data_IF_997020602713
#
_entry.id   IF_997020602713
#
_cell.length_a   1.000
_cell.length_b   1.000
_cell.length_c   1.000
_cell.angle_alpha   90.00
_cell.angle_beta   90.00
_cell.angle_gamma   90.00
#
_symmetry.space_group_name_H-M   'P 1'
#
loop_
_entity.id
_entity.type
_entity.pdbx_description
1 polymer ?
#
# COMPACT_ATOMS: atom_id res chain seq x y z
N UNK A 1 -17.78 -13.18 -41.31
CA UNK A 1 -17.33 -11.31 -41.51
C UNK A 1 -17.66 -10.75 -40.18
N UNK A 2 -16.51 -10.02 -40.22
CA UNK A 2 -16.45 -8.68 -38.55
C UNK A 2 -17.31 -7.60 -38.94
N UNK A 3 -17.96 -7.07 -37.69
CA UNK A 3 -18.64 -5.94 -37.44
C UNK A 3 -17.53 -4.67 -38.13
N UNK A 4 -17.51 -4.05 -38.93
CA UNK A 4 -17.25 -2.30 -39.25
C UNK A 4 -16.94 -1.76 -37.81
N UNK A 5 -15.88 -0.95 -37.69
CA UNK A 5 -15.70 0.22 -36.92
C UNK A 5 -16.71 1.09 -37.21
N UNK A 6 -17.93 1.45 -36.44
CA UNK A 6 -18.37 2.64 -36.15
C UNK A 6 -18.02 3.63 -35.29
N UNK A 7 -17.89 4.51 -36.06
CA UNK A 7 -17.34 5.87 -35.22
C UNK A 7 -17.76 6.31 -34.04
N UNK A 8 -17.23 6.24 -32.93
CA UNK A 8 -17.58 6.57 -31.66
C UNK A 8 -17.22 8.10 -31.31
N UNK A 9 -18.00 8.55 -31.90
CA UNK A 9 -17.94 10.36 -31.71
C UNK A 9 -17.76 10.36 -30.23
N UNK A 10 -16.52 11.54 -29.86
CA UNK A 10 -16.44 12.14 -28.78
C UNK A 10 -17.35 12.10 -27.82
N UNK A 11 -17.68 11.89 -26.03
CA UNK A 11 -18.82 12.21 -25.59
C UNK A 11 -18.79 13.67 -25.79
N UNK A 12 -19.93 14.56 -26.29
CA UNK A 12 -19.89 15.79 -26.01
C UNK A 12 -19.34 16.71 -25.29
N UNK A 13 -18.76 17.86 -25.43
CA UNK A 13 -18.22 18.79 -24.43
C UNK A 13 -18.65 18.88 -23.22
N UNK A 14 -17.95 18.19 -22.40
CA UNK A 14 -17.89 17.55 -21.54
C UNK A 14 -17.43 18.36 -20.37
N UNK A 15 -18.57 19.19 -19.17
CA UNK A 15 -18.35 19.89 -18.09
C UNK A 15 -16.94 19.46 -17.50
N UNK A 16 -16.25 20.15 -17.37
CA UNK A 16 -15.00 19.23 -15.93
C UNK A 16 -15.49 18.66 -14.85
N UNK A 17 -15.30 17.67 -14.81
CA UNK A 17 -15.50 17.25 -13.44
C UNK A 17 -15.66 18.18 -12.06
N UNK A 18 -17.02 18.34 -11.74
CA UNK A 18 -16.72 18.91 -10.76
C UNK A 18 -16.05 18.38 -9.23
N UNK A 19 -15.04 18.48 -8.75
CA UNK A 19 -14.82 17.88 -7.50
C UNK A 19 -14.87 18.69 -6.26
N UNK A 20 -15.59 18.12 -5.47
CA UNK A 20 -16.13 18.65 -4.61
C UNK A 20 -15.28 18.24 -3.01
N UNK A 21 -15.06 19.73 -2.29
CA UNK A 21 -14.20 19.31 -1.03
C UNK A 21 -14.03 17.58 -0.58
N UNK A 22 -13.75 16.87 0.32
CA UNK A 22 -14.14 15.71 0.91
C UNK A 22 -13.41 16.72 2.28
N UNK A 23 -14.73 16.32 3.39
CA UNK A 23 -13.73 16.51 4.85
C UNK A 23 -13.58 15.24 5.68
N UNK A 24 -12.95 15.50 6.67
CA UNK A 24 -12.24 14.22 7.41
C UNK A 24 -13.59 13.96 8.66
N UNK A 25 -14.26 12.74 8.70
CA UNK A 25 -14.99 12.29 9.93
C UNK A 25 -14.62 12.90 10.84
N UNK A 26 -15.53 12.93 12.08
CA UNK A 26 -15.36 12.68 12.79
C UNK A 26 -14.28 11.30 13.97
N UNK A 27 -13.33 11.71 14.44
CA UNK A 27 -13.10 10.22 15.42
C UNK A 27 -13.96 9.52 16.19
N UNK A 28 -13.38 8.45 16.26
CA UNK A 28 -14.08 7.44 16.96
C UNK A 28 -14.24 7.76 18.40
N UNK A 29 -15.36 7.86 19.07
CA UNK A 29 -15.75 8.17 20.37
C UNK A 29 -15.62 7.09 21.48
N UNK A 30 -15.44 5.51 20.70
CA UNK A 30 -15.48 4.15 21.75
C UNK A 30 -13.60 4.28 21.90
N UNK A 31 -13.95 3.46 22.66
CA UNK A 31 -12.20 3.16 23.73
C UNK A 31 -11.77 2.04 23.04
N UNK A 32 -10.66 2.08 22.06
CA UNK A 32 -10.04 1.13 21.34
C UNK A 32 -8.55 0.97 21.39
N UNK A 33 -8.46 -0.65 21.55
CA UNK A 33 -6.80 -0.83 21.85
C UNK A 33 -6.23 -0.60 21.14
N UNK A 34 -5.31 0.21 21.57
CA UNK A 34 -4.36 1.16 20.33
C UNK A 34 -3.07 0.73 20.10
N UNK A 35 -2.66 0.16 19.06
CA UNK A 35 -1.38 -0.42 18.94
C UNK A 35 0.05 0.91 19.30
N UNK A 36 0.70 0.35 20.02
CA UNK A 36 1.74 1.41 20.78
C UNK A 36 2.66 1.58 19.17
N UNK A 37 2.55 2.16 18.25
CA UNK A 37 3.06 2.58 16.85
C UNK A 37 4.38 3.67 17.21
N UNK A 38 5.66 3.48 17.22
CA UNK A 38 6.91 4.71 17.15
C UNK A 38 6.59 5.54 16.50
N UNK A 39 6.66 6.78 16.66
CA UNK A 39 6.63 8.09 15.59
C UNK A 39 8.03 8.74 15.60
N UNK A 40 8.02 8.53 14.04
CA UNK A 40 9.06 9.42 13.43
C UNK A 40 8.62 10.77 12.91
N UNK A 41 10.02 11.89 13.47
CA UNK A 41 9.67 12.81 13.56
C UNK A 41 10.56 12.88 12.30
N UNK A 42 10.37 13.24 10.80
CA UNK A 42 10.86 13.60 9.41
C UNK A 42 11.66 15.12 10.08
N UNK A 43 10.87 16.01 10.28
CA UNK A 43 11.71 17.50 10.52
C UNK A 43 12.91 17.41 10.81
N UNK A 44 13.38 16.37 11.77
CA UNK A 44 14.39 16.08 12.34
C UNK A 44 15.86 15.29 11.50
N UNK A 45 15.47 15.46 10.19
CA UNK A 45 16.08 14.12 9.21
C UNK A 45 17.49 14.89 9.10
N UNK A 46 17.24 16.06 8.72
CA UNK A 46 18.28 17.19 8.36
C UNK A 46 19.47 17.91 9.16
N UNK A 47 18.97 17.79 10.56
CA UNK A 47 19.92 17.95 11.78
C UNK A 47 20.84 17.44 12.49
N UNK A 48 22.22 18.07 12.18
CA UNK A 48 23.10 17.48 12.89
C UNK A 48 22.82 16.05 13.89
N UNK A 49 23.25 14.92 13.31
CA UNK A 49 22.99 13.77 14.17
C UNK A 49 21.46 13.01 14.20
N UNK A 50 20.88 13.84 12.92
CA UNK A 50 19.44 13.74 13.17
C UNK A 50 19.17 12.13 12.54
N UNK A 51 20.02 12.08 11.15
CA UNK A 51 19.71 10.61 11.23
C UNK A 51 19.62 9.45 11.68
N UNK A 52 21.06 9.44 12.44
CA UNK A 52 21.54 8.74 13.51
C UNK A 52 20.62 8.05 14.53
N UNK A 53 20.24 9.23 15.09
CA UNK A 53 18.75 9.35 16.16
C UNK A 53 17.40 8.90 15.76
N UNK A 54 17.03 9.27 14.83
CA UNK A 54 15.96 8.62 13.88
C UNK A 54 16.04 7.15 13.23
N UNK A 55 17.24 7.06 13.07
CA UNK A 55 17.53 5.07 12.23
C UNK A 55 17.42 4.72 13.59
N UNK A 56 18.05 4.77 14.91
CA UNK A 56 17.72 4.42 16.45
C UNK A 56 16.27 4.28 16.32
N UNK A 57 15.49 4.68 16.32
CA UNK A 57 14.38 5.17 16.86
C UNK A 57 13.39 3.92 15.83
N UNK A 58 13.71 4.42 14.73
CA UNK A 58 13.32 3.49 13.74
C UNK A 58 13.28 1.75 13.74
N UNK A 59 14.63 1.61 14.05
CA UNK A 59 15.18 0.01 14.89
C UNK A 59 13.82 -0.58 14.95
N UNK A 60 13.85 -0.56 16.50
CA UNK A 60 12.70 -1.18 17.43
C UNK A 60 11.47 -1.55 16.37
N UNK A 61 11.14 -0.31 15.62
CA UNK A 61 9.45 -0.55 15.02
C UNK A 61 9.48 -1.37 13.69
N UNK A 62 10.92 -1.00 12.78
CA UNK A 62 11.16 -2.26 11.78
C UNK A 62 11.16 -3.50 12.08
N UNK A 63 12.36 -4.02 13.14
CA UNK A 63 12.04 -5.33 13.94
C UNK A 63 11.45 -5.65 14.28
N UNK A 64 10.50 -5.01 15.33
CA UNK A 64 9.49 -5.37 16.15
C UNK A 64 8.08 -5.80 15.48
N UNK A 65 7.55 -4.82 14.88
CA UNK A 65 6.42 -4.43 14.98
C UNK A 65 6.13 -4.50 13.11
N UNK A 66 6.97 -3.58 12.16
CA UNK A 66 7.06 -3.49 10.75
C UNK A 66 6.40 -2.07 10.72
N UNK A 67 5.45 -1.84 11.52
CA UNK A 67 4.66 -0.27 11.87
C UNK A 67 5.28 0.21 12.42
N UNK A 68 5.02 2.22 11.89
CA UNK A 68 5.27 2.93 12.60
C UNK A 68 4.60 4.46 12.09
N UNK A 69 4.51 5.32 12.54
CA UNK A 69 3.65 6.97 12.18
C UNK A 69 5.27 7.57 11.80
N UNK A 70 4.95 8.39 10.61
CA UNK A 70 5.59 9.59 10.42
C UNK A 70 5.03 11.27 10.69
N UNK A 71 5.67 11.61 11.43
CA UNK A 71 5.01 13.18 11.26
C UNK A 71 5.88 14.41 10.86
N UNK A 72 5.42 15.32 10.64
CA UNK A 72 6.44 16.80 9.99
C UNK A 72 7.15 15.85 9.17
N UNK A 73 6.11 15.43 8.35
CA UNK A 73 6.79 14.76 6.85
C UNK A 73 7.10 16.12 5.52
N UNK A 74 6.33 17.65 5.85
CA UNK A 74 6.72 18.17 4.70
C UNK A 74 5.51 18.30 3.78
N UNK A 75 4.76 17.53 3.96
CA UNK A 75 3.21 17.00 2.98
C UNK A 75 2.31 18.10 3.71
N UNK A 76 2.00 18.99 2.51
CA UNK A 76 0.38 19.79 3.42
C UNK A 76 -0.77 19.36 3.39
N UNK A 77 -1.23 18.92 4.45
CA UNK A 77 -2.82 18.31 4.68
C UNK A 77 -3.60 19.07 3.72
N UNK A 78 -3.37 19.95 3.69
CA UNK A 78 -4.73 20.87 2.09
C UNK A 78 -4.40 19.39 1.05
N UNK A 79 -3.03 19.32 0.45
CA UNK A 79 -2.69 18.33 -0.85
C UNK A 79 -3.15 17.03 -0.80
N UNK A 80 -3.05 16.66 1.34
CA UNK A 80 -3.81 15.17 1.02
C UNK A 80 -5.31 15.00 1.03
N UNK A 81 -5.91 16.37 1.55
CA UNK A 81 -7.25 16.14 1.67
C UNK A 81 -7.99 16.59 -0.37
N UNK A 82 -6.82 17.23 -0.96
CA UNK A 82 -7.45 16.95 -2.40
C UNK A 82 -7.09 15.62 -3.04
N UNK A 83 -6.40 14.97 -2.52
CA UNK A 83 -6.34 13.76 -2.82
C UNK A 83 -7.33 12.56 -2.55
N UNK A 84 -8.22 13.00 -1.17
CA UNK A 84 -8.97 12.34 -0.75
C UNK A 84 -10.50 13.09 -1.84
N UNK A 85 -10.52 14.21 -2.04
CA UNK A 85 -11.35 14.91 -2.57
C UNK A 85 -11.58 13.94 -3.88
N UNK A 86 -10.84 14.19 -4.92
CA UNK A 86 -9.96 12.77 -6.01
C UNK A 86 -11.45 11.87 -5.99
N UNK A 87 -10.51 10.78 -5.31
CA UNK A 87 -11.09 9.38 -4.87
C UNK A 87 -12.57 9.36 -4.34
N UNK A 88 -12.92 10.52 -3.41
CA UNK A 88 -14.42 10.16 -3.05
C UNK A 88 -15.00 10.67 -4.55
N UNK A 89 -14.79 11.72 -4.95
CA UNK A 89 -15.62 11.57 -6.62
C UNK A 89 -15.50 11.21 -7.68
N UNK A 90 -14.09 9.90 -7.96
CA UNK A 90 -13.91 8.92 -8.50
C UNK A 90 -15.07 7.93 -8.52
N UNK A 91 -15.15 7.48 -6.78
CA UNK A 91 -15.67 6.53 -6.51
C UNK A 91 -17.42 6.63 -6.36
N UNK A 92 -18.02 8.09 -6.35
CA UNK A 92 -19.53 8.15 -6.53
C UNK A 92 -19.79 8.22 -8.26
N UNK A 93 -18.65 8.37 -8.91
CA UNK A 93 -18.99 8.24 -10.34
C UNK A 93 -19.99 6.77 -10.59
N UNK A 94 -20.57 6.71 -12.21
CA UNK A 94 -21.25 5.49 -12.45
C UNK A 94 -19.84 4.20 -12.80
N UNK A 95 -20.82 2.92 -13.15
CA UNK A 95 -19.57 2.05 -13.04
C UNK A 95 -19.06 1.75 -14.11
N UNK A 96 -19.83 2.47 -15.62
CA UNK A 96 -19.44 2.26 -17.12
C UNK A 96 -18.33 3.14 -16.24
N UNK A 97 -17.84 4.98 -15.77
CA UNK A 97 -17.32 5.22 -15.72
C UNK A 97 -15.87 4.96 -14.91
N UNK A 98 -16.52 4.29 -14.10
CA UNK A 98 -15.44 3.56 -13.08
C UNK A 98 -14.95 2.01 -14.06
N UNK A 99 -15.13 1.47 -14.77
CA UNK A 99 -14.88 -0.02 -15.69
C UNK A 99 -14.03 0.84 -16.98
N UNK A 100 -14.05 2.10 -16.78
CA UNK A 100 -12.97 2.36 -17.93
C UNK A 100 -11.72 1.90 -18.31
N UNK A 101 -11.12 1.70 -17.22
CA UNK A 101 -10.05 0.83 -17.36
C UNK A 101 -9.87 -0.03 -15.75
N UNK A 102 -9.78 -0.85 -16.28
CA UNK A 102 -10.05 -1.97 -15.05
C UNK A 102 -8.71 -2.79 -15.06
N UNK A 103 -8.37 -3.21 -13.48
CA UNK A 103 -6.91 -3.97 -13.26
C UNK A 103 -6.97 -5.45 -14.15
N UNK A 104 -6.05 -5.58 -14.41
CA UNK A 104 -5.58 -7.06 -15.31
C UNK A 104 -4.44 -8.12 -14.20
N UNK A 105 -5.30 -8.45 -13.41
CA UNK A 105 -4.99 -9.25 -12.66
C UNK A 105 -4.33 -10.63 -13.03
N UNK A 106 -4.65 -10.96 -14.19
CA UNK A 106 -4.31 -12.24 -14.98
C UNK A 106 -2.77 -12.45 -15.25
N UNK A 107 -2.48 -10.91 -15.39
CA UNK A 107 -1.08 -10.56 -15.64
C UNK A 107 -0.04 -10.43 -14.87
N UNK A 108 -0.99 -9.88 -13.59
CA UNK A 108 -0.63 -9.64 -12.57
C UNK A 108 -0.43 -8.12 -12.26
N UNK A 109 -0.82 -7.04 -13.31
CA UNK A 109 -0.64 -5.71 -13.35
C UNK A 109 -2.13 -5.09 -12.21
N UNK A 110 -1.66 -4.07 -11.17
CA UNK A 110 -2.47 -3.39 -10.63
C UNK A 110 -2.92 -2.18 -10.60
N UNK A 111 -2.64 -1.73 -11.91
CA UNK A 111 -3.12 0.07 -12.10
C UNK A 111 -4.57 0.13 -12.70
N UNK A 112 -4.60 0.91 -12.46
CA UNK A 112 -6.06 0.97 -12.78
C UNK A 112 -7.77 1.12 -11.69
N UNK A 113 -8.65 0.59 -11.99
CA UNK A 113 -9.88 0.26 -11.25
C UNK A 113 -10.10 -1.14 -10.84
N UNK A 114 -10.14 -1.37 -9.68
CA UNK A 114 -10.90 -2.97 -8.54
C UNK A 114 -11.93 -2.50 -8.21
N UNK A 115 -13.07 -3.48 -8.92
CA UNK A 115 -14.36 -3.21 -8.43
C UNK A 115 -14.38 -4.23 -7.29
N UNK A 116 -15.30 -4.06 -6.26
CA UNK A 116 -16.00 -4.86 -5.13
C UNK A 116 -16.82 -5.97 -5.58
N UNK A 117 -15.87 -6.83 -6.56
CA UNK A 117 -16.37 -8.00 -7.22
C UNK A 117 -16.75 -8.90 -6.60
N UNK A 118 -15.49 -9.29 -5.74
CA UNK A 118 -15.19 -10.83 -5.18
C UNK A 118 -16.18 -11.38 -3.68
N UNK A 119 -16.54 -12.11 -4.41
CA UNK A 119 -18.03 -13.24 -3.30
C UNK A 119 -16.67 -13.47 -1.80
N UNK A 120 -17.36 -13.34 -0.12
CA UNK A 120 -16.48 -13.14 0.45
C UNK A 120 -16.80 -14.84 0.77
N UNK A 121 -16.19 -16.01 0.43
CA UNK A 121 -16.44 -16.87 0.77
C UNK A 121 -18.22 -17.53 0.06
N UNK A 122 -18.52 -18.27 1.07
CA UNK A 122 -20.29 -18.71 0.61
C UNK A 122 -20.95 -17.88 1.39
N UNK A 123 -20.56 -16.82 1.83
CA UNK A 123 -21.63 -15.51 2.90
C UNK A 123 -22.91 -15.50 1.80
N UNK A 124 -22.75 -15.13 0.65
CA UNK A 124 -23.60 -14.65 -0.31
C UNK A 124 -23.22 -13.13 -0.12
N UNK A 125 -22.48 -12.35 0.08
CA UNK A 125 -21.87 -11.17 0.45
C UNK A 125 -20.88 -11.05 -0.31
N UNK A 126 -20.45 -9.95 -0.80
CA UNK A 126 -18.95 -9.27 -1.86
C UNK A 126 -18.15 -8.53 -0.43
N UNK A 127 -17.39 -8.50 -0.77
CA UNK A 127 -16.62 -7.33 -0.71
C UNK A 127 -16.70 -5.69 -0.50
N UNK A 128 -16.53 -5.18 0.46
CA UNK A 128 -17.14 -3.54 0.20
C UNK A 128 -16.01 -2.40 -0.21
N UNK A 129 -15.09 -3.12 -0.60
CA UNK A 129 -13.86 -2.38 -1.19
C UNK A 129 -13.23 -2.05 -2.79
N UNK A 130 -13.69 -0.93 -3.33
CA UNK A 130 -12.98 -1.03 -4.52
C UNK A 130 -11.60 0.08 -4.10
N UNK A 131 -11.13 0.16 -5.73
CA UNK A 131 -10.00 0.44 -5.39
C UNK A 131 -9.38 1.37 -6.45
N UNK A 132 -8.94 2.67 -6.56
CA UNK A 132 -7.93 2.85 -8.08
C UNK A 132 -6.85 3.52 -8.05
N UNK A 133 -5.81 2.72 -8.73
CA UNK A 133 -4.33 2.26 -8.26
C UNK A 133 -3.96 3.15 -9.91
N UNK A 134 -3.12 4.43 -9.38
CA UNK A 134 -2.73 5.09 -10.19
C UNK A 134 -1.20 5.30 -10.21
N UNK A 135 -0.53 4.69 -11.55
CA UNK A 135 0.83 4.82 -11.87
C UNK A 135 1.49 6.56 -11.27
N UNK A 136 3.14 5.82 -11.24
CA UNK A 136 3.94 6.84 -11.34
C UNK A 136 3.89 7.84 -12.52
N UNK A 137 4.04 9.14 -12.63
CA UNK A 137 4.46 9.91 -13.55
C UNK A 137 6.08 9.84 -14.19
N UNK A 138 6.19 9.25 -14.63
CA UNK A 138 7.22 8.64 -15.61
C UNK A 138 7.15 8.50 -16.83
N UNK A 139 7.86 8.53 -17.86
CA UNK A 139 8.06 8.26 -19.22
C UNK A 139 7.58 7.21 -19.42
N UNK A 140 8.02 6.07 -19.20
CA UNK A 140 8.10 4.52 -19.18
C UNK A 140 6.38 4.20 -18.98
N UNK A 141 5.86 5.24 -18.24
CA UNK A 141 4.38 4.74 -17.95
C UNK A 141 3.40 5.83 -18.61
N UNK A 142 3.76 6.68 -19.46
CA UNK A 142 3.07 7.84 -20.06
C UNK A 142 1.52 7.34 -20.66
N UNK A 143 1.90 6.17 -21.10
CA UNK A 143 0.75 5.70 -21.77
C UNK A 143 -0.15 4.75 -21.14
N UNK A 144 0.15 4.45 -20.00
CA UNK A 144 -1.00 3.85 -19.10
C UNK A 144 -2.41 4.83 -19.13
N UNK A 145 -3.50 4.06 -19.02
CA UNK A 145 -4.83 4.91 -19.07
C UNK A 145 -4.72 5.44 -18.16
N UNK A 146 -5.82 6.74 -18.19
CA UNK A 146 -5.98 7.62 -17.08
C UNK A 146 -7.55 7.89 -16.79
N UNK A 147 -8.07 7.16 -15.93
CA UNK A 147 -10.04 7.44 -15.66
C UNK A 147 -9.64 9.10 -15.42
N UNK A 148 -10.78 9.51 -16.68
CA UNK A 148 -11.15 11.23 -16.23
C UNK A 148 -10.65 12.04 -14.96
N UNK A 149 -11.09 11.41 -14.36
CA UNK A 149 -10.81 12.46 -12.77
C UNK A 149 -9.04 12.65 -12.87
N UNK A 150 -9.08 11.45 -13.05
CA UNK A 150 -7.28 11.57 -13.25
C UNK A 150 -6.87 12.19 -14.59
N UNK A 151 -6.99 12.04 -15.14
CA UNK A 151 -6.71 12.92 -16.32
C UNK A 151 -6.62 14.42 -16.34
N UNK A 152 -7.93 14.67 -15.70
CA UNK A 152 -8.61 16.28 -15.89
C UNK A 152 -7.58 17.05 -14.39
N UNK A 153 -6.97 16.29 -13.76
CA UNK A 153 -6.47 17.22 -12.33
C UNK A 153 -5.12 16.39 -12.45
N UNK A 154 -4.30 15.71 -13.57
CA UNK A 154 -3.09 15.19 -13.24
C UNK A 154 -1.84 15.78 -12.84
N UNK A 155 -1.55 17.02 -13.34
CA UNK A 155 -0.80 17.99 -12.60
C UNK A 155 -0.79 17.60 -11.09
N UNK A 156 -1.76 18.09 -10.12
CA UNK A 156 -1.86 17.71 -8.92
C UNK A 156 -1.54 16.38 -8.40
N UNK A 157 -2.17 14.97 -8.98
CA UNK A 157 -1.57 14.33 -8.74
C UNK A 157 -0.12 13.56 -8.77
N UNK A 158 0.21 13.62 -10.09
CA UNK A 158 1.51 14.07 -10.23
C UNK A 158 2.64 14.30 -9.88
N UNK A 159 1.93 15.32 -9.46
CA UNK A 159 2.77 16.61 -8.25
C UNK A 159 2.91 15.37 -6.72
N UNK A 160 1.78 15.69 -6.54
CA UNK A 160 1.79 15.07 -4.77
C UNK A 160 2.37 13.22 -5.02
N UNK A 161 2.43 12.35 -5.83
CA UNK A 161 2.74 11.20 -5.82
C UNK A 161 4.47 11.68 -6.27
N UNK A 162 5.46 12.68 -6.67
CA UNK A 162 6.67 12.99 -6.90
C UNK A 162 7.00 13.07 -5.20
N UNK A 163 5.68 13.86 -4.40
CA UNK A 163 6.38 14.61 -2.79
C UNK A 163 6.27 13.43 -2.23
N UNK A 164 5.37 12.25 -2.48
CA UNK A 164 5.91 10.80 -1.90
C UNK A 164 7.40 10.31 -1.51
N UNK A 165 8.12 10.12 -2.83
CA UNK A 165 9.30 9.95 -2.91
C UNK A 165 10.11 11.19 -2.23
N UNK A 166 10.31 12.22 -2.89
CA UNK A 166 11.36 13.29 -2.23
C UNK A 166 11.57 13.58 -0.73
N UNK A 167 9.98 13.37 -0.16
CA UNK A 167 9.74 13.58 1.31
C UNK A 167 9.29 12.78 2.05
N UNK A 168 9.54 11.70 2.13
CA UNK A 168 9.32 10.22 3.17
C UNK A 168 9.98 9.39 2.40
N UNK A 169 9.88 8.79 1.45
CA UNK A 169 10.81 7.09 0.48
C UNK A 169 12.25 7.43 0.87
N UNK A 170 12.61 8.39 -0.03
CA UNK A 170 13.96 8.42 0.49
C UNK A 170 14.52 8.90 1.29
N UNK A 171 13.71 9.57 2.14
CA UNK A 171 14.76 9.50 3.78
C UNK A 171 14.37 8.57 4.64
N UNK A 172 13.13 7.51 4.38
CA UNK A 172 12.90 6.38 5.41
C UNK A 172 14.17 5.34 4.63
N UNK A 173 14.52 5.61 3.45
CA UNK A 173 14.78 4.48 2.71
C UNK A 173 16.53 4.58 3.29
N UNK A 174 17.13 5.86 3.13
CA UNK A 174 17.83 5.96 4.42
C UNK A 174 18.59 5.48 5.77
N UNK A 175 17.17 6.25 6.19
CA UNK A 175 17.47 5.44 7.32
C UNK A 175 17.88 3.86 7.99
N UNK A 176 16.64 3.18 7.13
CA UNK A 176 16.84 1.89 6.82
C UNK A 176 18.23 1.46 6.57
N UNK A 177 18.68 1.82 5.69
CA UNK A 177 20.27 1.76 5.08
C UNK A 177 21.11 2.06 6.35
N UNK A 178 20.97 3.21 6.71
CA UNK A 178 21.93 3.35 7.98
C UNK A 178 21.74 1.86 9.33
N UNK A 179 20.17 2.01 9.54
CA UNK A 179 19.86 0.52 10.02
C UNK A 179 21.08 -0.79 9.66
N UNK A 180 20.97 -0.64 7.97
CA UNK A 180 21.73 -2.10 8.39
C UNK A 180 22.81 -1.93 7.76
N UNK A 181 23.79 -0.99 7.96
CA UNK A 181 25.28 -0.99 8.19
C UNK A 181 25.33 -0.36 6.43
N UNK A 182 24.54 -0.31 5.74
CA UNK A 182 24.88 0.18 3.89
C UNK A 182 24.90 1.47 3.96
N UNK A 183 25.74 1.72 2.66
CA UNK A 183 25.35 3.05 2.26
C UNK A 183 24.28 3.76 1.87
N UNK A 184 24.35 5.07 2.33
CA UNK A 184 22.84 5.64 2.43
C UNK A 184 21.82 5.38 1.46
N UNK A 185 22.48 5.70 0.52
CA UNK A 185 21.62 5.51 -1.13
C UNK A 185 21.00 4.22 -1.32
N UNK A 186 21.49 3.22 -0.67
CA UNK A 186 21.59 1.37 -1.21
C UNK A 186 20.15 1.38 -1.79
N UNK A 187 19.24 1.89 -0.93
CA UNK A 187 17.84 1.40 -0.83
C UNK A 187 16.96 2.92 -1.37
N UNK A 188 17.64 4.25 -1.61
CA UNK A 188 17.54 4.94 -2.48
C UNK A 188 17.49 4.82 -4.08
N UNK A 189 18.77 4.54 -4.89
CA UNK A 189 18.96 3.97 -5.76
C UNK A 189 18.19 2.67 -6.29
N UNK A 190 18.10 2.01 -6.14
CA UNK A 190 17.51 0.31 -5.84
C UNK A 190 15.97 0.57 -5.95
N UNK A 191 15.35 1.92 -5.58
CA UNK A 191 13.65 2.79 -5.79
C UNK A 191 14.24 3.48 -6.56
N UNK A 192 14.93 4.47 -7.13
CA UNK A 192 15.05 5.36 -7.69
C UNK A 192 13.70 6.02 -8.36
N UNK A 193 13.37 6.99 -8.58
CA UNK A 193 11.88 7.64 -8.59
C UNK A 193 11.28 7.37 -9.92
N UNK A 194 12.44 7.73 -10.89
CA UNK A 194 12.07 7.22 -12.20
C UNK A 194 12.62 5.92 -13.15
N UNK A 195 13.27 5.40 -12.18
CA UNK A 195 12.99 3.93 -12.88
C UNK A 195 11.98 3.21 -13.01
N UNK A 196 11.35 2.22 -13.46
CA UNK A 196 10.43 1.96 -13.72
C UNK A 196 9.94 0.73 -12.51
N UNK A 197 8.71 1.04 -11.92
CA UNK A 197 8.65 -0.17 -11.26
C UNK A 197 6.52 -0.08 -10.46
N UNK A 198 5.89 -0.87 -10.48
CA UNK A 198 4.88 -1.36 -9.81
C UNK A 198 4.00 0.26 -8.87
N UNK A 199 5.09 0.92 -8.49
CA UNK A 199 4.62 2.15 -7.75
C UNK A 199 3.49 2.79 -7.99
N UNK A 200 2.66 3.00 -6.72
CA UNK A 200 1.13 4.01 -7.25
C UNK A 200 0.61 4.49 -6.04
N UNK A 201 0.23 5.64 -6.27
CA UNK A 201 -1.17 6.30 -5.70
C UNK A 201 -2.25 5.60 -5.28
N UNK A 202 -3.23 4.98 -4.75
CA UNK A 202 -3.85 4.14 -4.23
C UNK A 202 -5.31 4.89 -3.58
N UNK A 203 -6.14 5.79 -4.37
CA UNK A 203 -7.53 5.28 -3.82
C UNK A 203 -8.40 4.32 -3.24
N UNK A 204 -8.94 4.30 -2.26
CA UNK A 204 -9.84 3.09 -1.80
C UNK A 204 -10.77 3.56 -1.10
N UNK A 205 -12.00 2.93 -1.18
CA UNK A 205 -13.00 3.07 -0.53
C UNK A 205 -13.77 1.71 -0.09
N UNK A 206 -14.09 1.71 1.61
CA UNK A 206 -14.81 0.63 1.92
C UNK A 206 -16.20 1.15 2.22
N UNK A 207 -17.12 0.20 1.26
CA UNK A 207 -18.23 0.66 1.38
C UNK A 207 -19.39 0.16 2.86
N UNK A 208 -19.98 0.90 3.02
CA UNK A 208 -20.80 0.91 3.92
C UNK A 208 -21.97 -0.08 3.96
N UNK A 209 -22.03 -1.43 5.18
CA UNK A 209 -22.81 -2.53 5.17
C UNK A 209 -23.42 -2.30 6.07
N UNK A 210 -24.61 -3.32 5.92
CA UNK A 210 -25.72 -3.70 6.87
C UNK A 210 -25.22 -4.04 8.25
N UNK A 211 -25.70 -4.59 9.61
CA UNK A 211 -25.09 -5.08 10.46
C UNK A 211 -24.74 -6.41 9.83
N UNK A 212 -25.98 -6.88 9.30
CA UNK A 212 -25.76 -8.54 8.89
C UNK A 212 -25.00 -8.61 7.78
N UNK A 213 -25.13 -7.97 6.98
CA UNK A 213 -23.54 -8.03 5.50
C UNK A 213 -22.21 -8.23 6.57
N UNK A 214 -21.62 -7.60 8.17
CA UNK A 214 -20.96 -7.42 8.58
C UNK A 214 -20.62 -8.67 9.28
N UNK A 215 -21.96 -9.37 10.03
CA UNK A 215 -21.89 -10.05 10.76
C UNK A 215 -21.17 -11.93 10.10
N UNK A 216 -21.85 -11.77 8.73
CA UNK A 216 -21.75 -12.71 7.47
C UNK A 216 -20.06 -12.39 7.02
N UNK A 217 -19.62 -11.65 6.63
CA UNK A 217 -18.35 -11.05 5.97
C UNK A 217 -17.34 -11.01 6.79
N UNK A 218 -17.14 -10.63 8.72
CA UNK A 218 -16.17 -10.88 9.55
C UNK A 218 -15.78 -12.19 9.56
N UNK A 219 -16.42 -12.89 9.18
CA UNK A 219 -16.13 -14.98 9.32
C UNK A 219 -15.02 -15.32 8.26
N UNK A 220 -14.38 -14.51 7.56
CA UNK A 220 -13.94 -15.23 6.71
C UNK A 220 -12.94 -13.92 6.15
N UNK A 221 -12.81 -12.81 6.97
CA UNK A 221 -12.24 -11.28 6.45
C UNK A 221 -11.24 -11.25 8.61
N UNK A 222 -11.50 -12.88 9.10
CA UNK A 222 -10.80 -12.65 10.94
C UNK A 222 -9.11 -12.85 10.09
N UNK A 223 -8.59 -12.97 8.96
CA UNK A 223 -7.56 -13.29 8.68
C UNK A 223 -6.90 -11.87 7.95
N UNK A 224 -5.77 -11.76 8.34
CA UNK A 224 -5.00 -10.44 7.37
C UNK A 224 -4.41 -10.92 6.39
N UNK A 225 -3.04 -9.91 6.10
CA UNK A 225 -2.34 -10.29 4.80
C UNK A 225 -1.15 -9.02 5.44
N UNK A 226 0.05 -9.53 4.63
CA UNK A 226 0.61 -8.57 4.44
C UNK A 226 0.89 -8.07 2.78
N UNK A 227 1.72 -6.85 2.97
CA UNK A 227 2.01 -5.79 1.49
C UNK A 227 2.64 -7.10 0.68
N UNK A 228 2.88 -6.54 -0.28
CA UNK A 228 4.23 -7.22 -1.06
C UNK A 228 5.11 -6.41 -1.81
N UNK A 229 4.93 -5.25 -1.74
CA UNK A 229 5.82 -3.89 -2.01
C UNK A 229 7.38 -4.09 -1.24
N UNK A 230 7.99 -2.70 -0.91
CA UNK A 230 8.91 -2.22 0.18
C UNK A 230 8.30 -1.79 1.28
N UNK A 231 7.62 -0.83 0.89
CA UNK A 231 7.14 0.28 1.85
C UNK A 231 5.74 1.07 1.37
N UNK A 232 4.40 0.87 2.43
CA UNK A 232 3.55 1.05 2.28
C UNK A 232 3.32 2.76 3.15
N UNK A 233 2.82 3.82 2.65
CA UNK A 233 2.39 4.66 3.38
C UNK A 233 0.92 5.04 3.63
N UNK A 234 0.44 4.83 4.34
CA UNK A 234 -0.93 4.97 4.45
C UNK A 234 -1.34 6.66 5.53
N UNK A 235 -2.52 7.35 4.70
CA UNK A 235 -2.90 8.72 5.31
C UNK A 235 -3.34 8.52 6.11
N UNK A 236 -3.25 9.31 7.39
CA UNK A 236 -4.23 9.35 8.25
C UNK A 236 -5.85 9.07 8.05
N UNK A 237 -6.95 8.20 8.65
CA UNK A 237 -7.85 8.02 8.49
C UNK A 237 -8.83 7.86 9.40
N UNK A 238 -10.07 8.63 10.03
CA UNK A 238 -10.53 8.85 10.57
C UNK A 238 -11.67 7.70 11.31
N UNK A 239 -12.10 7.18 10.28
CA UNK A 239 -12.71 6.04 10.63
C UNK A 239 -11.95 4.67 10.84
N UNK A 240 -12.24 4.64 12.04
CA UNK A 240 -11.10 3.46 12.59
C UNK A 240 -11.41 1.78 11.84
N UNK A 241 -10.29 0.59 12.02
CA UNK A 241 -10.80 -0.40 10.62
C UNK A 241 -9.48 -0.95 10.72
N UNK A 242 -8.72 -0.02 10.62
CA UNK A 242 -6.88 -1.28 10.51
C UNK A 242 -6.59 -1.03 11.54
N UNK A 243 -6.52 -2.71 11.84
CA UNK A 243 -5.88 -3.93 12.77
C UNK A 243 -4.30 -3.98 12.40
N UNK A 244 -3.34 -4.27 13.22
CA UNK A 244 -2.17 -4.68 13.03
C UNK A 244 -2.08 -5.99 13.96
N UNK A 245 -1.43 -7.19 13.45
CA UNK A 245 -1.48 -8.27 14.92
C UNK A 245 0.52 -7.98 15.39
N UNK A 246 0.24 -7.97 16.78
CA UNK A 246 1.43 -7.69 17.40
C UNK A 246 2.07 -8.98 17.30
N UNK A 247 3.51 -8.35 17.71
CA UNK A 247 4.63 -10.37 17.93
C UNK A 247 3.85 -11.04 18.66
N UNK A 248 3.55 -10.62 19.73
CA UNK A 248 2.66 -11.11 20.76
C UNK A 248 0.78 -11.93 20.54
N UNK A 249 0.75 -12.19 19.20
CA UNK A 249 -0.07 -12.46 18.59
C UNK A 249 -1.24 -12.13 18.39
N UNK A 250 -1.48 -10.64 19.00
CA UNK A 250 -2.78 -9.79 19.40
C UNK A 250 -3.61 -8.72 18.40
N UNK A 251 -4.39 -8.71 18.11
CA UNK A 251 -4.97 -7.72 16.98
C UNK A 251 -5.32 -6.58 17.82
N UNK A 252 -4.38 -5.12 17.87
CA UNK A 252 -4.31 -3.77 17.78
C UNK A 252 -4.77 -2.85 17.02
N UNK A 253 -5.58 -1.98 16.96
CA UNK A 253 -6.03 -0.90 16.21
C UNK A 253 -4.65 0.15 15.85
N UNK A 254 -4.86 0.46 14.38
CA UNK A 254 -3.97 1.44 14.69
C UNK A 254 -4.69 2.81 14.47
N UNK A 255 -4.36 3.59 15.35
CA UNK A 255 -4.63 5.30 15.98
C UNK A 255 -4.61 6.28 14.48
N UNK A 256 -5.66 6.89 14.57
CA UNK A 256 -5.43 7.99 13.49
C UNK A 256 -4.66 8.89 14.31
N UNK A 257 -3.39 9.98 13.45
CA UNK A 257 -2.62 10.76 13.89
C UNK A 257 -2.80 12.09 12.71
N UNK A 258 -2.99 13.11 13.77
CA UNK A 258 -3.23 14.25 12.67
C UNK A 258 -1.88 14.60 11.80
N UNK A 259 -2.16 14.40 10.80
CA UNK A 259 -0.77 14.84 10.09
C UNK A 259 0.13 13.75 9.73
N UNK A 260 -0.65 12.94 10.13
CA UNK A 260 0.33 11.31 10.38
C UNK A 260 0.13 10.72 9.00
N UNK A 261 1.27 10.26 8.75
CA UNK A 261 1.49 8.70 8.03
C UNK A 261 1.93 7.55 8.09
N UNK A 262 0.94 6.61 8.60
CA UNK A 262 1.43 5.26 9.22
C UNK A 262 2.08 4.95 7.90
N UNK A 263 3.28 4.02 8.21
CA UNK A 263 4.20 3.54 7.50
C UNK A 263 4.09 2.06 7.79
N UNK A 264 4.20 0.80 7.05
CA UNK A 264 4.85 -0.59 7.35
C UNK A 264 5.68 -0.92 6.35
N UNK A 265 6.64 -1.45 6.36
CA UNK A 265 7.61 -2.60 5.78
C UNK A 265 6.46 -3.58 4.94
N UNK A 266 7.22 -3.96 3.88
CA UNK A 266 5.99 -5.28 2.58
C UNK A 266 6.73 -6.47 2.59
N UNK A 267 6.70 -7.61 2.06
CA UNK A 267 7.52 -8.15 1.86
C UNK A 267 9.01 -8.83 1.39
N UNK A 268 9.06 -7.76 0.10
CA UNK A 268 9.99 -7.39 -0.51
C UNK A 268 10.98 -6.71 0.25
N UNK A 269 11.05 -6.34 1.01
CA UNK A 269 12.11 -5.48 2.12
C UNK A 269 12.17 -6.33 3.10
N UNK A 270 11.47 -7.14 3.97
CA UNK A 270 11.85 -8.31 4.72
C UNK A 270 12.40 -9.22 3.97
N UNK A 271 12.12 -9.67 2.77
CA UNK A 271 13.01 -10.97 2.03
C UNK A 271 14.70 -10.27 1.39
N UNK A 272 14.27 -9.40 1.01
CA UNK A 272 16.27 -8.17 1.25
C UNK A 272 16.39 -8.22 2.53
N UNK A 273 16.06 -8.55 3.54
CA UNK A 273 16.75 -8.47 4.73
C UNK A 273 16.46 -9.33 5.40
N UNK A 274 16.33 -10.91 4.87
CA UNK A 274 16.04 -12.06 5.19
C UNK A 274 15.08 -12.03 6.93
N UNK A 275 14.09 -11.29 6.70
CA UNK A 275 13.02 -11.32 8.04
C UNK A 275 13.43 -10.49 9.23
N UNK A 276 14.80 -9.57 9.18
CA UNK A 276 15.13 -8.78 10.11
C UNK A 276 14.07 -7.93 10.03
N UNK A 277 13.53 -6.96 8.89
CA UNK A 277 12.92 -6.22 8.84
C UNK A 277 11.21 -6.90 8.53
N UNK A 278 10.46 -6.41 9.62
CA UNK A 278 9.46 -7.40 9.66
C UNK A 278 8.15 -6.76 8.72
N UNK A 279 7.40 -7.70 7.35
CA UNK A 279 6.35 -7.41 6.89
C UNK A 279 5.01 -7.73 7.87
N UNK A 280 4.59 -7.10 8.54
CA UNK A 280 3.65 -7.57 9.11
C UNK A 280 2.13 -7.32 8.66
N UNK A 281 1.18 -8.86 9.58
CA UNK A 281 0.12 -8.67 8.95
C UNK A 281 -0.82 -7.59 9.52
N UNK A 282 -2.01 -7.21 8.96
CA UNK A 282 -2.74 -6.70 8.95
C UNK A 282 -3.96 -6.66 8.64
N UNK A 283 -4.99 -6.00 8.74
CA UNK A 283 -6.57 -5.96 8.51
C UNK A 283 -7.52 -5.13 8.35
N UNK A 284 -8.39 -5.06 7.87
CA UNK A 284 -9.91 -3.78 8.18
C UNK A 284 -10.49 -4.64 8.34
N UNK A 285 -10.85 -4.19 9.60
CA UNK A 285 -11.88 -4.67 10.57
C UNK A 285 -13.59 -3.72 10.25
N UNK A 286 -14.77 -4.37 10.27
CA UNK A 286 -15.97 -3.60 11.02
C UNK A 286 -15.13 -2.35 11.93
N UNK A 287 -15.66 -1.34 11.69
CA UNK A 287 -15.24 0.15 12.04
C UNK A 287 -16.46 0.01 13.74
N UNK A 288 -15.77 0.93 14.59
CA UNK A 288 -16.57 0.72 15.77
C UNK A 288 -18.16 1.88 15.36
N UNK A 289 -19.25 1.29 16.24
CA UNK A 289 -20.29 1.31 16.08
C UNK A 289 -20.97 3.30 15.48
N UNK A 290 -20.26 3.97 16.42
CA UNK A 290 -20.02 4.99 16.08
C UNK A 290 -20.00 5.57 14.36
N UNK A 291 -18.99 4.86 13.86
CA UNK A 291 -18.81 4.94 12.30
C UNK A 291 -19.26 3.97 11.43
N UNK A 292 -19.49 2.64 12.01
CA UNK A 292 -20.47 1.92 10.76
C UNK A 292 -21.21 2.73 9.38
N UNK A 293 -21.71 3.67 9.66
CA UNK A 293 -22.59 4.38 8.81
C UNK A 293 -21.73 5.06 8.11
N UNK A 294 -20.53 5.37 8.32
CA UNK A 294 -19.62 6.37 7.28
C UNK A 294 -18.97 5.73 6.10
N UNK A 295 -18.87 5.91 4.90
CA UNK A 295 -17.58 4.97 4.38
C UNK A 295 -16.01 5.37 4.81
N UNK A 296 -15.65 4.72 4.61
CA UNK A 296 -14.18 4.35 5.12
C UNK A 296 -12.97 4.86 3.63
N UNK A 297 -13.14 6.22 3.47
CA UNK A 297 -12.14 6.71 2.57
C UNK A 297 -10.49 6.40 2.90
N UNK A 298 -9.80 5.71 2.07
CA UNK A 298 -8.33 5.62 2.14
C UNK A 298 -7.36 5.95 0.97
N UNK A 299 -6.32 6.89 1.26
CA UNK A 299 -5.75 7.19 0.23
C UNK A 299 -3.75 6.66 0.70
N UNK A 300 -3.30 5.76 -0.15
CA UNK A 300 -2.30 5.14 0.12
C UNK A 300 -1.17 5.19 -1.06
N UNK A 301 -0.36 5.14 -0.53
CA UNK A 301 1.19 5.15 -1.62
C UNK A 301 1.81 3.50 -1.62
N UNK A 302 1.85 2.92 -2.43
CA UNK A 302 2.70 1.86 -2.73
C UNK A 302 3.65 2.26 -3.36
N UNK A 303 5.07 1.52 -2.12
CA UNK A 303 6.49 1.47 -3.10
C UNK A 303 6.98 0.05 -3.59
N UNK A 304 7.32 -0.05 -4.79
CA UNK A 304 7.58 -2.13 -4.69
C UNK A 304 9.03 -1.43 -5.93
N UNK A 305 9.53 -2.60 -5.47
CA UNK A 305 11.44 -3.18 -6.31
C UNK A 305 10.72 -3.03 -7.83
N UNK A 306 11.56 -2.62 -8.46
CA UNK A 306 11.37 -2.32 -9.94
C UNK A 306 11.51 -3.65 -10.62
N UNK A 307 11.79 -4.05 -11.96
CA UNK A 307 12.44 -4.96 -12.85
C UNK A 307 13.92 -4.78 -12.84
N UNK A 308 14.78 -3.82 -12.47
CA UNK A 308 16.21 -4.11 -11.83
C UNK A 308 16.38 -4.69 -10.90
N UNK A 309 15.66 -4.54 -9.74
CA UNK A 309 15.63 -4.96 -8.41
C UNK A 309 15.69 -6.34 -8.40
N UNK A 310 16.96 -7.22 -8.13
CA UNK A 310 16.96 -8.93 -7.90
C UNK A 310 16.36 -8.84 -6.41
N UNK A 311 15.51 -9.99 -6.04
CA UNK A 311 15.03 -9.96 -4.92
C UNK A 311 15.81 -11.03 -4.54
N UNK A 312 17.03 -10.54 -3.80
CA UNK A 312 18.00 -11.43 -3.01
C UNK A 312 18.28 -10.50 -1.76
N UNK A 313 18.97 -11.34 -1.22
CA UNK A 313 19.17 -10.33 0.52
C UNK A 313 20.59 -9.19 0.51
N UNK A 314 20.37 -8.42 1.31
CA UNK A 314 21.47 -7.04 0.72
C UNK A 314 22.70 -7.52 1.45
N UNK A 315 23.50 -7.11 0.68
CA UNK A 315 25.06 -7.53 1.48
C UNK A 315 25.53 -6.44 2.68
N UNK A 316 24.04 -6.63 3.68
CA UNK A 316 24.37 -5.71 4.80
C UNK A 316 25.87 -6.35 5.99
N UNK A 317 26.56 -5.59 6.72
CA UNK A 317 27.29 -6.08 7.10
C UNK A 317 26.82 -6.10 8.80
N UNK A 318 25.51 -5.65 8.92
CA UNK A 318 24.85 -5.95 10.55
C UNK A 318 24.34 -7.17 10.33
N UNK A 319 23.22 -7.89 8.62
CA UNK A 319 23.15 -9.18 8.78
C UNK A 319 23.75 -10.28 8.61
N UNK A 320 25.19 -9.56 8.12
CA UNK A 320 26.26 -10.88 8.35
C UNK A 320 26.52 -10.99 9.70
N UNK A 321 26.76 -9.90 10.34
CA UNK A 321 27.40 -10.18 11.69
C UNK A 321 26.06 -10.92 12.89
N UNK A 322 25.11 -10.40 12.38
CA UNK A 322 24.05 -11.43 12.78
C UNK A 322 23.91 -12.83 12.33
N UNK A 323 24.34 -13.12 11.59
CA UNK A 323 24.40 -14.65 11.27
C UNK A 323 23.47 -15.03 10.04
N UNK A 324 22.33 -13.41 9.70
CA UNK A 324 21.30 -13.91 9.00
C UNK A 324 21.67 -14.55 7.36
N UNK A 325 23.13 -14.29 7.27
CA UNK A 325 23.20 -13.92 5.24
C UNK A 325 24.07 -15.56 5.48
N UNK A 326 23.60 -16.41 4.66
CA UNK A 326 24.96 -18.10 4.07
C UNK A 326 25.24 -17.28 2.81
N UNK A 327 26.30 -18.43 2.91
CA UNK A 327 27.05 -18.05 1.64
C UNK A 327 26.37 -18.28 0.32
N UNK A 328 24.87 -19.10 0.09
CA UNK A 328 24.54 -18.66 -1.25
C UNK A 328 23.34 -17.50 -0.94
N UNK A 329 23.28 -16.73 0.25
CA UNK A 329 22.61 -15.64 -0.30
C UNK A 329 23.54 -14.15 -0.67
N UNK A 330 25.11 -14.91 -0.35
CA UNK A 330 26.52 -13.68 -1.07
C UNK A 330 26.43 -14.10 -2.20
N UNK A 331 25.93 -14.89 -2.94
CA UNK A 331 26.46 -15.43 -4.41
C UNK A 331 25.72 -14.78 -5.44
N UNK A 332 26.54 -13.55 -6.30
CA UNK A 332 25.53 -12.38 -7.32
C UNK A 332 25.15 -13.31 -8.23
N UNK A 333 25.86 -14.63 -8.53
CA UNK A 333 25.32 -15.07 -10.14
C UNK A 333 24.24 -15.70 -9.38
N UNK A 334 23.79 -16.19 -7.84
CA UNK A 334 22.69 -16.61 -8.06
C UNK A 334 21.20 -16.29 -8.63
N UNK A 335 20.45 -17.06 -10.02
CA UNK A 335 19.61 -16.34 -10.16
C UNK A 335 18.03 -16.28 -9.35
N UNK A 336 17.76 -15.10 -9.35
CA UNK A 336 15.97 -14.76 -8.51
C UNK A 336 15.66 -14.11 -9.48
N UNK A 337 14.26 -14.34 -9.08
CA UNK A 337 13.33 -13.39 -9.67
C UNK A 337 13.78 -11.37 -9.65
N UNK A 338 13.15 -10.97 -10.41
CA UNK A 338 13.14 -9.70 -9.68
C UNK A 338 12.18 -9.16 -8.69
N UNK A 339 12.04 -7.86 -8.70
CA UNK A 339 10.98 -7.14 -8.04
C UNK A 339 9.52 -7.81 -8.45
N UNK A 340 9.69 -7.04 -9.86
CA UNK A 340 8.17 -6.59 -10.45
C UNK A 340 7.94 -8.69 -10.88
N UNK A 341 8.77 -9.20 -11.14
CA UNK A 341 8.06 -10.71 -11.49
C UNK A 341 7.49 -11.19 -10.33
N UNK A 342 7.83 -10.88 -9.04
CA UNK A 342 7.39 -11.03 -7.23
C UNK A 342 6.43 -10.54 -7.12
N UNK A 343 6.46 -9.26 -7.14
CA UNK A 343 5.25 -8.57 -6.95
C UNK A 343 3.84 -9.06 -8.15
N UNK A 344 3.72 -9.22 -9.01
CA UNK A 344 2.93 -9.49 -10.02
C UNK A 344 2.58 -11.19 -9.97
N UNK A 345 3.54 -11.96 -9.48
CA UNK A 345 3.44 -13.24 -9.04
C UNK A 345 2.19 -12.81 -7.58
N UNK A 346 2.52 -12.25 -6.67
CA UNK A 346 1.74 -11.98 -5.74
C UNK A 346 0.38 -11.63 -5.65
N UNK A 347 0.05 -10.52 -6.50
CA UNK A 347 -0.61 -9.80 -7.18
C UNK A 347 -1.82 -11.05 -7.82
N UNK A 348 -1.65 -11.73 -8.68
CA UNK A 348 -2.02 -13.14 -9.38
C UNK A 348 -2.76 -13.17 -8.33
N UNK A 349 -1.71 -14.80 -7.46
CA UNK A 349 -2.26 -15.13 -6.24
C UNK A 349 -3.62 -14.82 -5.51
N UNK A 350 -3.03 -13.09 -5.20
CA UNK A 350 -4.42 -13.08 -4.62
C UNK A 350 -5.90 -12.31 -4.89
N UNK A 351 -5.34 -11.67 -6.13
CA UNK A 351 -6.33 -10.57 -7.22
C UNK A 351 -7.25 -11.03 -7.94
N UNK A 352 -6.41 -11.89 -8.86
CA UNK A 352 -7.06 -12.97 -9.80
C UNK A 352 -8.48 -13.66 -9.17
N UNK A 353 -8.17 -14.41 -7.87
CA UNK A 353 -9.28 -15.11 -7.78
C UNK A 353 -11.31 -14.12 -7.28
N UNK A 354 -11.93 -14.97 -7.40
CA UNK A 354 -13.40 -14.07 -7.69
C UNK A 354 -14.07 -14.04 -6.59
N UNK A 355 -13.43 -15.49 -5.36
CA UNK A 355 -13.69 -15.58 -4.35
C UNK A 355 -13.05 -15.59 -3.66
N UNK A 356 -13.05 -15.15 -2.15
CA UNK A 356 -12.03 -14.60 -1.10
C UNK A 356 -12.47 -16.19 0.21
N UNK A 357 -11.75 -17.24 -0.07
CA UNK A 357 -11.54 -18.13 0.53
C UNK A 357 -10.78 -17.84 1.99
N UNK A 358 -10.96 -18.83 2.77
CA UNK A 358 -10.26 -18.85 4.08
C UNK A 358 -8.73 -19.68 3.37
N UNK A 359 -7.54 -19.77 3.96
CA UNK A 359 -6.18 -20.29 3.52
C UNK A 359 -4.94 -19.99 4.57
N UNK A 360 -5.58 -19.77 5.94
CA UNK A 360 -4.69 -19.68 6.63
C UNK A 360 -4.11 -21.10 6.69
N UNK A 361 -2.81 -21.70 7.24
CA UNK A 361 -2.12 -22.09 6.99
C UNK A 361 -1.60 -23.06 5.62
N UNK A 362 -1.93 -21.90 4.42
CA UNK A 362 -1.10 -22.45 3.72
C UNK A 362 -0.09 -21.66 3.56
N UNK A 363 0.78 -21.49 2.46
CA UNK A 363 1.56 -20.51 1.86
C UNK A 363 1.63 -20.18 0.31
N UNK A 364 1.89 -18.58 -0.07
CA UNK A 364 2.71 -18.51 -1.52
C UNK A 364 4.02 -19.22 -1.79
N UNK A 365 3.90 -19.77 -2.73
CA UNK A 365 5.78 -19.87 -3.18
C UNK A 365 5.54 -19.17 -4.64
N UNK A 366 7.13 -18.46 -4.39
CA UNK A 366 7.50 -18.05 -5.67
C UNK A 366 8.59 -17.99 -5.96
N UNK A 367 9.45 -18.70 -6.73
CA UNK A 367 11.03 -19.24 -7.19
C UNK A 367 11.61 -19.40 -5.67
N UNK A 368 11.16 -19.43 -4.61
CA UNK A 368 12.07 -19.73 -2.66
C UNK A 368 11.41 -18.62 -2.19
N UNK A 369 10.87 -17.56 -2.73
CA UNK A 369 10.23 -16.94 -2.11
C UNK A 369 8.86 -16.81 -1.66
N UNK A 370 8.91 -17.74 0.03
CA UNK A 370 7.94 -18.18 0.55
C UNK A 370 7.26 -16.97 1.57
N UNK A 371 5.36 -16.92 1.77
CA UNK A 371 4.73 -16.02 2.68
C UNK A 371 3.83 -16.48 2.91
N UNK A 372 3.44 -16.43 4.10
CA UNK A 372 2.44 -17.23 5.16
C UNK A 372 1.22 -16.79 4.53
N UNK A 373 -0.35 -17.54 3.77
CA UNK A 373 -1.19 -16.76 4.22
C UNK A 373 -1.71 -16.96 5.83
N UNK A 374 -2.63 -15.48 5.87
CA UNK A 374 -3.36 -15.23 6.72
C UNK A 374 -4.89 -15.45 6.87
N UNK A 375 -5.28 -15.61 5.35
CA UNK A 375 -7.06 -15.53 5.61
C UNK A 375 -7.44 -16.36 6.44
N UNK A 376 -8.31 -16.07 7.28
CA UNK A 376 -9.07 -16.78 8.86
C UNK A 376 -10.31 -17.17 8.06
#
# INVERSE_FOLDING_TARGET
>A
MAPSATDIEPPSQAQTILVKPWSRPQYTTEDLEWAPLTTIDLSRFDEPGGKEELAKQLYDAVTRVGFWTVVNSGIDDSKVLRQFSFGNTFFKQSLEEKRFFPCNFAEGEYFGYRENSRWIGDTGVKDNVEMLNIQKPIEALKDVPKHRIVRENWEEISAFHREMWDKLLRKLFVLIAIILELPENYFVDAHAYEEESDDHLRYMIYNVRTQEEWDKAQNYTKGGHTDFGSLTLLFSQHVAGLQIRTPEGEWKWVKPVQGGITCNAADTLSFLTKGFIKSTVHRVVTPPKDQMHIPRLGLLYFCRPGPQTPMRAVPSPLLDRLGLLTDDDKDPNKNVPTGTEYVRARVKDVHYKTVITKREGTSFDFNGLKVQNYYD
#
